data_IF_167115192220
#
_entry.id   IF_167115192220
#
_cell.length_a   1.000
_cell.length_b   1.000
_cell.length_c   1.000
_cell.angle_alpha   90.00
_cell.angle_beta   90.00
_cell.angle_gamma   90.00
#
_symmetry.space_group_name_H-M   'P 1'
#
loop_
_entity.id
_entity.type
_entity.pdbx_description
1 polymer ?
#
# COMPACT_ATOMS: atom_id res chain seq x y z
N UNK A 1 -5.83 6.27 22.53
CA UNK A 1 -4.56 6.03 21.97
C UNK A 1 -4.66 6.71 20.15
N UNK A 2 -3.91 7.90 19.55
CA UNK A 2 -3.84 8.48 18.58
C UNK A 2 -4.21 7.25 17.45
N UNK A 3 -5.48 7.10 16.65
CA UNK A 3 -5.17 6.26 15.48
C UNK A 3 -4.44 6.20 14.57
N UNK A 4 -4.35 5.38 13.50
CA UNK A 4 -4.02 5.44 12.40
C UNK A 4 -3.66 6.93 11.79
N UNK A 5 -2.13 7.45 11.13
CA UNK A 5 -1.90 8.78 10.44
C UNK A 5 -3.03 8.55 9.17
N UNK A 6 -2.97 7.42 8.87
CA UNK A 6 -3.37 7.16 7.11
C UNK A 6 -3.82 6.05 7.19
N UNK A 7 -4.69 5.27 6.36
CA UNK A 7 -5.60 4.03 6.04
C UNK A 7 -4.54 2.97 6.04
N UNK A 8 -4.91 1.79 6.71
CA UNK A 8 -3.58 0.56 6.50
C UNK A 8 -2.13 1.08 6.80
N UNK A 9 -2.00 1.84 7.92
CA UNK A 9 -0.78 2.20 8.87
C UNK A 9 -1.06 1.16 9.56
N UNK A 10 0.22 0.33 10.02
CA UNK A 10 0.63 -0.53 11.26
C UNK A 10 1.01 -0.20 12.74
N UNK A 11 0.96 -0.29 13.78
CA UNK A 11 1.54 0.19 14.77
C UNK A 11 2.33 -0.25 14.95
N UNK A 12 3.55 0.72 15.22
CA UNK A 12 4.51 -0.06 16.39
C UNK A 12 4.19 -1.19 17.47
N UNK A 13 5.69 -1.87 17.55
CA UNK A 13 5.25 -3.02 18.59
C UNK A 13 4.15 -2.39 19.80
N UNK A 14 4.21 -0.96 20.62
CA UNK A 14 3.81 -0.46 21.78
C UNK A 14 2.12 -0.20 21.24
N UNK A 15 1.79 -0.40 19.88
CA UNK A 15 0.29 0.40 19.72
C UNK A 15 0.20 1.63 19.08
N UNK A 16 1.20 2.24 19.18
CA UNK A 16 1.24 3.60 18.75
C UNK A 16 1.69 3.51 17.58
N UNK A 17 1.49 4.95 16.28
CA UNK A 17 1.79 4.88 15.19
C UNK A 17 2.69 5.82 14.75
N UNK A 18 3.59 5.59 13.57
CA UNK A 18 4.49 6.60 12.99
C UNK A 18 4.02 7.63 12.99
N UNK A 19 4.26 8.89 12.88
CA UNK A 19 5.40 9.20 13.63
C UNK A 19 6.08 9.12 15.25
N UNK A 20 5.04 9.01 16.16
CA UNK A 20 5.21 8.77 17.21
C UNK A 20 5.70 7.80 17.70
N UNK A 21 5.92 6.92 17.31
CA UNK A 21 6.86 5.44 16.97
C UNK A 21 7.78 5.61 16.06
N UNK A 22 9.07 5.51 16.19
CA UNK A 22 10.15 5.81 15.25
C UNK A 22 10.81 4.22 15.85
N UNK A 23 10.80 3.52 14.48
CA UNK A 23 11.61 2.07 14.53
C UNK A 23 13.20 2.69 14.66
N UNK A 24 13.64 2.87 16.01
CA UNK A 24 15.10 3.31 15.88
C UNK A 24 16.24 2.26 16.00
N UNK A 25 17.13 2.82 16.43
CA UNK A 25 18.27 2.10 15.77
C UNK A 25 18.93 0.46 16.72
N UNK A 26 19.92 0.22 16.07
CA UNK A 26 20.51 -0.96 16.48
C UNK A 26 21.77 -0.55 16.51
N UNK A 27 22.38 -0.89 17.98
CA UNK A 27 22.86 -0.19 19.25
C UNK A 27 24.14 -1.67 19.64
N UNK A 28 25.35 -1.57 19.82
CA UNK A 28 26.15 -2.57 20.59
C UNK A 28 26.29 -1.26 21.82
N UNK A 29 26.45 -2.14 23.02
CA UNK A 29 26.93 -1.31 24.04
C UNK A 29 27.83 -1.63 24.46
N UNK A 30 28.77 -1.32 26.09
CA UNK A 30 30.09 -1.03 26.13
C UNK A 30 30.54 -2.54 26.63
N UNK A 31 29.29 -3.20 27.06
CA UNK A 31 29.48 -4.80 27.49
C UNK A 31 29.66 -5.86 26.45
N UNK A 32 29.50 -5.22 24.95
CA UNK A 32 29.44 -6.43 24.22
C UNK A 32 28.21 -6.45 23.98
N UNK A 33 26.87 -6.46 23.97
CA UNK A 33 25.87 -6.57 23.83
C UNK A 33 24.74 -6.14 22.23
N UNK A 34 24.18 -6.53 22.06
CA UNK A 34 23.34 -5.68 20.76
C UNK A 34 21.47 -5.31 21.16
N UNK A 35 21.44 -3.99 20.94
CA UNK A 35 20.37 -3.58 21.33
C UNK A 35 19.77 -3.24 20.22
N UNK A 36 18.07 -3.14 19.88
CA UNK A 36 17.21 -2.49 18.75
C UNK A 36 16.66 -1.45 19.49
N UNK A 37 17.01 -0.20 19.79
CA UNK A 37 16.39 0.60 20.78
C UNK A 37 15.08 1.27 19.94
N UNK A 38 13.88 1.42 20.59
CA UNK A 38 12.53 1.83 19.80
C UNK A 38 12.31 3.50 21.28
N UNK A 39 11.92 3.74 20.23
CA UNK A 39 11.42 5.76 20.88
C UNK A 39 10.07 6.00 20.78
N UNK A 40 9.12 6.02 21.84
CA UNK A 40 7.90 6.74 21.45
C UNK A 40 7.60 7.82 22.55
N UNK A 41 6.90 8.82 21.86
CA UNK A 41 7.04 9.97 22.37
C UNK A 41 5.61 9.39 23.49
N UNK A 42 4.58 8.62 23.47
CA UNK A 42 3.47 7.91 24.74
C UNK A 42 4.47 6.82 25.72
N UNK A 43 4.66 6.32 25.24
CA UNK A 43 5.26 4.92 25.89
C UNK A 43 7.05 5.10 26.38
N UNK A 44 7.71 6.21 25.92
CA UNK A 44 9.37 6.47 26.15
C UNK A 44 9.77 5.12 25.95
N UNK A 45 11.23 5.41 25.96
CA UNK A 45 12.18 4.22 25.05
C UNK A 45 12.16 2.54 25.75
N UNK A 46 11.93 2.16 25.27
CA UNK A 46 12.90 0.27 25.27
C UNK A 46 14.09 0.21 24.40
N UNK A 47 14.40 -0.67 25.24
CA UNK A 47 15.73 -1.60 24.62
C UNK A 47 15.17 -2.97 24.36
N UNK A 48 15.32 -3.54 23.30
CA UNK A 48 15.52 -4.78 23.19
C UNK A 48 16.62 -5.55 22.89
N UNK A 49 16.75 -6.40 23.37
CA UNK A 49 18.36 -7.21 22.92
C UNK A 49 18.18 -7.99 21.86
N UNK A 50 18.84 -7.99 20.84
CA UNK A 50 18.99 -8.11 19.52
C UNK A 50 20.06 -9.58 19.94
N UNK A 51 19.46 -11.04 19.42
CA UNK A 51 20.52 -12.18 19.70
C UNK A 51 21.74 -12.31 18.55
N UNK A 52 22.82 -11.61 19.21
CA UNK A 52 24.17 -12.28 18.12
C UNK A 52 24.34 -12.81 17.16
N UNK A 53 23.56 -14.53 17.51
CA UNK A 53 23.79 -15.48 16.44
C UNK A 53 22.49 -15.34 15.55
N UNK A 54 21.46 -14.54 15.87
CA UNK A 54 20.59 -14.28 15.14
C UNK A 54 20.36 -13.16 13.85
N UNK A 55 21.57 -12.49 14.28
CA UNK A 55 21.94 -10.71 13.98
C UNK A 55 22.72 -11.21 11.98
N UNK A 56 22.21 -10.56 11.22
CA UNK A 56 23.06 -10.79 9.57
C UNK A 56 24.61 -10.58 10.05
N UNK A 57 25.32 -11.20 8.96
CA UNK A 57 26.47 -10.83 9.06
C UNK A 57 26.98 -9.65 8.60
N UNK A 58 26.17 -8.74 7.87
CA UNK A 58 26.62 -7.67 7.62
C UNK A 58 26.23 -6.39 8.26
N UNK A 59 25.03 -6.70 9.47
CA UNK A 59 24.82 -5.79 10.80
C UNK A 59 25.86 -6.34 11.90
N UNK A 60 25.84 -7.28 11.84
CA UNK A 60 27.05 -7.29 12.93
C UNK A 60 28.55 -6.83 12.70
N UNK A 61 28.77 -6.79 11.27
CA UNK A 61 29.89 -5.93 10.71
C UNK A 61 29.73 -4.66 11.22
N UNK A 62 29.02 -3.84 10.66
CA UNK A 62 28.76 -2.64 10.90
C UNK A 62 28.40 -1.90 12.05
N UNK A 63 27.75 -2.41 13.45
CA UNK A 63 27.31 -2.78 14.40
C UNK A 63 28.65 -2.99 15.57
N UNK A 64 29.65 -3.70 15.07
CA UNK A 64 31.17 -3.67 15.98
C UNK A 64 31.88 -2.62 15.21
N UNK A 65 31.90 -2.20 14.02
CA UNK A 65 32.66 -1.17 13.58
C UNK A 65 32.57 0.40 14.12
N UNK A 66 31.12 0.91 13.92
CA UNK A 66 30.99 2.25 14.04
C UNK A 66 29.93 2.02 15.83
N UNK A 67 29.78 0.86 16.70
CA UNK A 67 28.87 0.39 17.54
C UNK A 67 27.33 0.72 17.18
N UNK A 68 26.89 1.43 16.08
CA UNK A 68 25.38 1.79 15.53
C UNK A 68 25.25 1.82 14.22
N UNK A 69 24.29 1.10 13.62
CA UNK A 69 24.22 0.96 12.32
C UNK A 69 22.85 1.40 11.38
N UNK A 70 22.06 1.57 11.90
CA UNK A 70 20.58 1.78 11.62
C UNK A 70 19.52 2.56 12.04
N UNK A 71 19.12 3.77 12.08
CA UNK A 71 18.56 4.57 12.89
C UNK A 71 18.44 5.90 13.28
N UNK A 72 17.45 6.81 13.65
CA UNK A 72 17.58 8.28 13.63
C UNK A 72 18.57 8.17 15.59
N UNK A 73 19.48 9.62 14.91
CA UNK A 73 20.33 9.56 16.44
C UNK A 73 19.11 10.49 17.77
N UNK A 74 19.69 10.40 19.34
CA UNK A 74 18.58 10.88 20.06
C UNK A 74 18.54 11.94 19.62
N UNK A 75 19.50 12.81 19.49
CA UNK A 75 19.96 13.91 19.38
C UNK A 75 18.97 15.01 18.29
N UNK A 76 18.79 14.19 16.91
CA UNK A 76 17.81 14.35 16.03
C UNK A 76 16.34 14.21 15.67
N UNK A 77 16.00 13.64 17.23
CA UNK A 77 14.55 12.87 16.92
C UNK A 77 13.28 13.92 17.21
N UNK A 78 13.69 14.69 17.32
CA UNK A 78 12.45 16.25 18.01
C UNK A 78 12.89 16.87 15.94
N UNK A 79 13.71 17.37 15.62
CA UNK A 79 13.81 17.32 13.93
C UNK A 79 13.06 16.64 12.91
N UNK A 80 13.47 15.19 13.41
CA UNK A 80 13.11 13.69 11.71
C UNK A 80 11.41 14.11 12.43
N UNK A 81 10.55 13.82 13.45
CA UNK A 81 9.52 14.08 14.11
C UNK A 81 8.55 15.14 13.51
N UNK A 82 9.45 16.50 13.81
CA UNK A 82 8.49 17.82 13.36
C UNK A 82 8.35 17.55 11.20
N UNK A 83 9.48 17.15 10.65
CA UNK A 83 9.99 17.37 9.36
C UNK A 83 8.69 16.31 9.16
N UNK A 84 8.47 14.86 9.39
CA UNK A 84 7.72 13.97 9.12
C UNK A 84 6.37 14.55 9.60
N UNK A 85 5.53 14.96 10.71
CA UNK A 85 4.42 15.83 10.69
C UNK A 85 4.51 16.98 9.92
N UNK A 86 5.23 17.73 9.45
CA UNK A 86 5.43 18.45 8.15
C UNK A 86 4.68 18.37 6.90
N UNK A 87 5.20 17.16 7.05
CA UNK A 87 5.47 15.94 5.57
C UNK A 87 4.02 15.52 5.38
N UNK A 88 3.52 15.12 6.56
CA UNK A 88 1.64 14.78 6.79
C UNK A 88 0.88 15.67 6.74
N UNK A 89 1.26 17.33 7.39
CA UNK A 89 0.38 18.31 7.29
C UNK A 89 0.64 18.62 5.82
N UNK A 90 1.63 18.39 4.93
CA UNK A 90 1.60 19.11 3.86
C UNK A 90 1.39 17.97 2.87
N UNK A 91 1.75 16.27 3.02
CA UNK A 91 0.83 15.58 2.16
C UNK A 91 -1.20 15.42 2.27
N UNK A 92 -1.29 16.49 3.17
CA UNK A 92 -2.51 16.59 3.16
C UNK A 92 -2.64 17.37 1.63
N UNK A 93 -1.68 17.96 1.21
CA UNK A 93 -1.75 18.88 -0.12
C UNK A 93 -0.92 17.85 -1.38
N UNK A 94 -1.08 16.51 -0.71
CA UNK A 94 -0.60 15.59 -1.98
C UNK A 94 -1.95 14.39 -1.45
N UNK A 95 -3.11 14.84 -2.08
CA UNK A 95 -4.27 14.14 -1.60
C UNK A 95 -4.48 12.64 -2.55
N UNK A 96 -4.05 11.81 -2.01
CA UNK A 96 -4.82 10.40 -2.35
C UNK A 96 -6.15 10.70 -2.03
N UNK A 97 -6.82 10.86 -3.27
CA UNK A 97 -8.39 11.50 -3.77
C UNK A 97 -8.90 10.21 -2.90
N UNK A 98 -10.44 10.97 -2.81
CA UNK A 98 -11.19 9.39 -2.59
C UNK A 98 -11.62 8.77 -3.42
N UNK A 99 -11.42 9.34 -4.68
CA UNK A 99 -11.25 8.09 -5.46
C UNK A 99 -10.25 6.56 -5.60
N UNK A 100 -8.77 7.48 -5.48
CA UNK A 100 -7.64 6.66 -5.41
C UNK A 100 -8.20 5.61 -4.23
N UNK A 101 -8.73 6.28 -3.25
CA UNK A 101 -8.95 4.69 -2.34
C UNK A 101 -9.72 3.92 -2.14
N UNK A 102 -10.95 4.18 -2.61
CA UNK A 102 -12.67 3.56 -3.59
C UNK A 102 -11.69 2.69 -4.31
N UNK A 103 -11.36 2.75 -5.15
CA UNK A 103 -10.54 2.53 -6.18
C UNK A 103 -9.38 1.38 -5.87
N UNK A 104 -8.53 1.94 -4.76
CA UNK A 104 -7.72 0.43 -4.33
C UNK A 104 -8.80 -0.78 -3.41
N UNK A 105 -9.41 -0.29 -2.85
CA UNK A 105 -10.84 -1.00 -2.31
C UNK A 105 -11.11 -2.19 -2.64
N UNK A 106 -11.37 -1.55 -4.48
CA UNK A 106 -12.37 -2.53 -5.01
C UNK A 106 -10.96 -3.37 -6.27
N UNK A 107 -10.04 -2.70 -6.28
CA UNK A 107 -8.97 -3.83 -6.79
C UNK A 107 -8.36 -4.63 -5.63
N UNK A 108 -8.29 -4.26 -3.96
CA UNK A 108 -7.67 -5.26 -3.01
C UNK A 108 -9.14 -6.54 -3.22
N UNK A 109 -10.42 -6.18 -3.11
CA UNK A 109 -11.48 -6.81 -3.17
C UNK A 109 -11.44 -7.90 -4.17
N UNK A 110 -10.94 -7.53 -5.89
CA UNK A 110 -10.91 -8.13 -7.36
C UNK A 110 -9.43 -9.01 -6.88
N UNK A 111 -8.15 -9.18 -6.37
CA UNK A 111 -7.38 -9.54 -5.93
C UNK A 111 -7.26 -10.96 -5.11
N UNK A 112 -8.07 -10.79 -3.72
CA UNK A 112 -7.93 -10.98 -2.66
C UNK A 112 -9.65 -12.49 -3.13
N UNK A 113 -10.19 -12.77 -4.12
CA UNK A 113 -11.14 -13.04 -4.28
C UNK A 113 -10.89 -13.68 -5.67
N UNK A 114 -9.71 -13.50 -6.28
CA UNK A 114 -8.98 -13.98 -7.74
C UNK A 114 -10.59 -13.85 -8.28
N UNK A 115 -10.75 -12.82 -8.48
CA UNK A 115 -12.12 -12.31 -10.29
C UNK A 115 -10.98 -12.29 -11.19
N UNK A 116 -11.70 -12.93 -12.25
CA UNK A 116 -11.08 -12.67 -13.79
C UNK A 116 -10.98 -11.25 -13.94
N UNK A 117 -12.03 -10.46 -13.68
CA UNK A 117 -11.52 -8.94 -14.19
C UNK A 117 -13.18 -8.28 -13.22
N UNK A 118 -12.73 -7.26 -13.21
CA UNK A 118 -13.86 -5.97 -12.48
C UNK A 118 -14.22 -5.18 -13.46
N UNK A 119 -15.87 -5.19 -14.06
CA UNK A 119 -16.53 -4.56 -14.70
C UNK A 119 -17.32 -3.39 -13.85
N UNK A 120 -17.40 -1.93 -14.53
CA UNK A 120 -17.47 -1.13 -14.31
C UNK A 120 -18.58 -0.34 -15.48
N UNK A 121 -19.75 -0.15 -14.65
CA UNK A 121 -20.84 0.32 -15.68
C UNK A 121 -21.74 1.61 -15.00
N UNK A 122 -21.93 2.73 -15.51
CA UNK A 122 -22.59 3.98 -14.76
C UNK A 122 -24.00 3.41 -14.93
N UNK A 123 -24.65 3.45 -14.30
CA UNK A 123 -26.16 3.37 -13.74
C UNK A 123 -27.11 4.27 -13.28
N UNK A 124 -28.36 4.40 -12.66
CA UNK A 124 -29.47 5.48 -12.73
C UNK A 124 -28.89 5.53 -10.88
N UNK A 125 -28.38 4.96 -10.51
CA UNK A 125 -28.25 4.89 -8.87
C UNK A 125 -26.64 4.98 -8.68
N UNK A 126 -25.79 5.00 -9.46
CA UNK A 126 -24.70 5.17 -9.48
C UNK A 126 -23.55 4.70 -10.24
N UNK A 127 -22.02 4.41 -9.79
CA UNK A 127 -21.29 3.28 -10.71
C UNK A 127 -21.45 2.01 -9.89
N UNK A 128 -21.87 1.04 -10.91
CA UNK A 128 -22.20 -0.49 -11.08
C UNK A 128 -20.43 -1.29 -10.90
N UNK A 129 -20.09 -1.71 -9.75
CA UNK A 129 -18.76 -2.20 -9.71
C UNK A 129 -19.67 -3.88 -9.85
N UNK A 130 -18.74 -4.59 -10.81
CA UNK A 130 -19.03 -6.22 -10.42
C UNK A 130 -17.88 -7.14 -11.21
N UNK A 131 -17.26 -7.76 -9.93
CA UNK A 131 -16.24 -8.77 -9.79
C UNK A 131 -16.78 -9.84 -10.64
N UNK A 132 -16.34 -10.22 -11.66
CA UNK A 132 -16.45 -11.63 -12.44
C UNK A 132 -15.32 -12.45 -12.18
N UNK A 133 -16.08 -13.66 -12.59
CA UNK A 133 -15.41 -15.48 -12.05
C UNK A 133 -16.18 -16.32 -13.40
N UNK A 134 -15.66 -16.44 -14.35
CA UNK A 134 -16.00 -17.28 -15.23
C UNK A 134 -17.50 -16.50 -16.10
N UNK A 135 -18.29 -17.27 -15.86
CA UNK A 135 -19.46 -17.25 -16.54
C UNK A 135 -20.36 -16.39 -15.55
N UNK A 136 -19.84 -15.84 -14.19
CA UNK A 136 -20.66 -15.29 -13.01
C UNK A 136 -20.29 -14.05 -12.72
N UNK A 137 -21.00 -13.29 -11.83
CA UNK A 137 -20.45 -11.99 -11.43
C UNK A 137 -21.29 -11.65 -9.96
N UNK A 138 -20.68 -10.90 -9.14
CA UNK A 138 -21.42 -10.14 -8.28
C UNK A 138 -20.93 -8.94 -7.71
N UNK A 139 -21.62 -7.85 -7.02
CA UNK A 139 -21.15 -6.30 -7.71
C UNK A 139 -22.07 -5.51 -6.67
N UNK A 140 -21.68 -4.11 -6.78
CA UNK A 140 -22.49 -3.37 -5.68
C UNK A 140 -22.39 -2.09 -6.27
N UNK A 141 -23.44 -1.25 -6.45
CA UNK A 141 -23.24 0.19 -6.93
C UNK A 141 -22.95 0.78 -6.24
N UNK A 142 -21.64 1.96 -6.47
CA UNK A 142 -21.09 3.22 -5.48
C UNK A 142 -22.12 3.97 -6.17
N UNK A 143 -23.31 4.61 -4.77
CA UNK A 143 -24.10 5.19 -5.12
C UNK A 143 -23.38 6.81 -5.01
N UNK A 144 -22.50 7.28 -4.73
CA UNK A 144 -21.73 8.39 -4.94
C UNK A 144 -21.28 8.59 -6.68
N UNK A 145 -22.25 9.29 -7.48
CA UNK A 145 -21.92 9.16 -8.73
C UNK A 145 -20.70 10.35 -8.99
N UNK A 146 -20.25 11.33 -7.87
CA UNK A 146 -19.32 12.33 -8.43
C UNK A 146 -17.90 11.46 -7.94
N UNK A 147 -17.86 10.54 -6.85
CA UNK A 147 -16.81 9.60 -6.51
C UNK A 147 -16.65 8.77 -7.75
N UNK A 148 -17.44 8.15 -8.66
CA UNK A 148 -18.17 7.43 -9.02
C UNK A 148 -17.28 7.42 -10.27
N UNK A 149 -17.50 9.05 -11.15
CA UNK A 149 -17.22 9.94 -12.34
C UNK A 149 -15.36 10.35 -11.83
N UNK A 150 -14.98 10.29 -10.84
CA UNK A 150 -13.79 10.35 -10.43
C UNK A 150 -12.80 9.29 -10.28
N UNK A 151 -13.01 8.60 -10.15
CA UNK A 151 -12.53 6.63 -10.46
C UNK A 151 -12.90 6.42 -11.90
N UNK A 152 -14.03 6.12 -12.78
CA UNK A 152 -13.25 6.30 -14.00
C UNK A 152 -12.28 7.35 -14.95
N UNK A 153 -12.52 8.39 -14.51
CA UNK A 153 -11.65 9.63 -15.03
C UNK A 153 -10.34 9.03 -14.86
N UNK A 154 -9.97 8.68 -13.64
CA UNK A 154 -8.53 8.23 -13.19
C UNK A 154 -7.91 6.56 -13.42
N UNK A 155 -9.23 5.53 -13.94
CA UNK A 155 -8.47 4.95 -14.88
C UNK A 155 -8.34 5.16 -16.20
N UNK A 156 -9.24 6.05 -17.01
CA UNK A 156 -8.83 6.26 -18.20
C UNK A 156 -8.05 7.24 -18.57
N UNK A 157 -7.51 7.90 -17.83
CA UNK A 157 -5.87 8.64 -17.34
C UNK A 157 -5.17 7.66 -17.15
N UNK A 158 -4.97 6.67 -16.58
CA UNK A 158 -3.47 5.96 -16.03
C UNK A 158 -3.35 4.82 -17.04
N UNK A 159 -4.73 4.33 -17.73
CA UNK A 159 -4.89 3.28 -18.56
C UNK A 159 -4.33 3.91 -19.93
N UNK A 160 -4.46 5.36 -20.22
CA UNK A 160 -3.86 5.94 -21.52
C UNK A 160 -5.25 5.93 -22.56
N UNK A 161 -6.25 6.10 -21.83
CA UNK A 161 -7.33 5.27 -22.79
C UNK A 161 -7.88 6.40 -24.26
N UNK A 162 -7.52 7.71 -23.72
CA UNK A 162 -7.30 8.60 -25.13
C UNK A 162 -7.32 8.41 -26.24
N UNK A 163 -8.54 8.10 -26.66
CA UNK A 163 -9.10 7.62 -28.52
C UNK A 163 -8.88 6.17 -28.51
N UNK A 164 -8.49 5.11 -27.70
CA UNK A 164 -8.07 3.90 -27.63
C UNK A 164 -9.49 2.95 -26.64
N UNK A 165 -9.80 2.14 -27.33
CA UNK A 165 -10.76 1.26 -26.11
C UNK A 165 -9.96 0.12 -25.40
N UNK A 166 -8.58 0.10 -25.66
CA UNK A 166 -7.92 -0.66 -24.45
C UNK A 166 -6.15 0.01 -24.21
N UNK A 167 -6.16 -0.04 -22.59
CA UNK A 167 -4.82 -0.01 -22.13
C UNK A 167 -4.15 -0.56 -21.24
N UNK A 168 -3.25 -0.32 -20.57
CA UNK A 168 -2.89 -1.03 -19.33
C UNK A 168 -2.47 0.64 -18.21
N UNK A 169 -2.24 -0.04 -16.87
CA UNK A 169 -1.90 0.54 -15.90
C UNK A 169 -1.31 -0.02 -15.32
N UNK A 170 -0.15 0.10 -14.26
CA UNK A 170 0.38 -0.11 -13.39
C UNK A 170 -0.08 0.10 -12.11
N UNK A 171 -0.43 -0.51 -10.74
CA UNK A 171 -1.07 -0.55 -9.40
C UNK A 171 -0.20 -1.31 -8.63
N UNK A 172 -0.11 -0.38 -7.85
CA UNK A 172 0.45 -1.05 -6.38
C UNK A 172 -0.37 -1.62 -5.31
N UNK A 173 -0.19 -2.80 -4.89
CA UNK A 173 -1.14 -3.59 -3.99
C UNK A 173 -0.09 -4.49 -2.64
N UNK A 174 -0.01 -4.06 -1.74
CA UNK A 174 0.80 -5.36 -0.66
C UNK A 174 2.50 -5.14 -0.99
N UNK A 175 2.73 -3.95 -1.47
CA UNK A 175 4.40 -3.70 -2.31
C UNK A 175 4.57 -4.40 -3.31
N UNK A 176 3.41 -5.08 -3.94
CA UNK A 176 3.58 -5.90 -5.24
C UNK A 176 3.30 -4.17 -6.31
N UNK A 177 3.89 -4.85 -7.29
CA UNK A 177 3.19 -4.13 -8.82
C UNK A 177 2.29 -5.02 -9.82
N UNK A 178 1.29 -4.69 -9.83
CA UNK A 178 0.32 -5.51 -10.41
C UNK A 178 0.35 -4.16 -12.14
N UNK A 179 0.09 -5.64 -12.92
CA UNK A 179 -0.34 -4.75 -14.22
C UNK A 179 -2.10 -4.90 -14.66
N UNK A 180 -2.59 -3.89 -14.65
CA UNK A 180 -4.18 -4.17 -15.23
C UNK A 180 -4.06 -3.70 -16.42
N UNK A 181 -4.80 -4.60 -16.85
CA UNK A 181 -5.39 -4.69 -18.55
C UNK A 181 -6.71 -3.63 -18.59
N UNK A 182 -6.74 -3.00 -18.85
CA UNK A 182 -8.39 -1.67 -19.33
C UNK A 182 -8.81 -1.96 -20.71
N UNK A 183 -10.22 -2.39 -20.84
CA UNK A 183 -10.58 -2.56 -21.97
C UNK A 183 -12.00 -1.45 -21.82
N UNK A 184 -12.05 -0.61 -22.55
CA UNK A 184 -13.70 0.60 -22.75
C UNK A 184 -14.78 -0.13 -23.74
N UNK A 185 -15.75 -0.22 -23.77
CA UNK A 185 -16.75 -0.74 -24.05
C UNK A 185 -17.39 -0.14 -24.25
N UNK A 186 -19.13 0.15 -25.31
CA UNK A 186 -20.43 0.11 -25.23
C UNK A 186 -21.22 -0.78 -24.94
N UNK A 187 -21.74 -0.72 -23.51
CA UNK A 187 -23.08 -1.01 -23.26
C UNK A 187 -24.37 -0.42 -23.19
N UNK A 188 -25.25 -1.01 -23.92
CA UNK A 188 -26.80 -0.18 -24.29
C UNK A 188 -26.26 1.45 -24.61
N UNK A 189 -25.35 1.80 -25.07
CA UNK A 189 -24.89 3.06 -25.91
C UNK A 189 -24.68 3.98 -24.67
N UNK A 190 -24.35 3.04 -23.42
CA UNK A 190 -23.39 3.76 -22.13
C UNK A 190 -21.47 3.19 -22.32
N UNK A 191 -20.70 4.19 -21.80
CA UNK A 191 -19.05 3.28 -21.64
C UNK A 191 -19.07 2.79 -20.55
N UNK A 192 -18.29 1.20 -20.27
CA UNK A 192 -18.27 0.25 -19.45
C UNK A 192 -16.84 0.17 -19.72
N UNK A 193 -16.48 -0.40 -18.33
CA UNK A 193 -15.47 -0.47 -18.42
C UNK A 193 -14.64 -2.02 -18.02
N UNK A 194 -13.68 -2.70 -18.45
CA UNK A 194 -13.71 -3.87 -18.20
C UNK A 194 -12.11 -3.70 -17.21
N UNK A 195 -11.76 -4.51 -16.16
CA UNK A 195 -10.21 -4.51 -15.43
C UNK A 195 -10.00 -5.63 -15.65
N UNK A 196 -8.71 -6.18 -16.24
CA UNK A 196 -8.18 -7.23 -16.20
C UNK A 196 -6.92 -7.87 -15.55
N UNK A 197 -6.79 -8.12 -13.77
CA UNK A 197 -5.22 -8.06 -13.46
C UNK A 197 -4.41 -9.00 -13.92
N UNK A 198 -3.19 -8.90 -14.49
CA UNK A 198 -2.66 -9.46 -14.98
C UNK A 198 -1.99 -10.20 -13.98
N UNK A 199 -2.06 -11.41 -13.17
CA UNK A 199 -1.29 -12.07 -12.11
C UNK A 199 -0.18 -12.72 -13.16
N UNK A 200 0.82 -12.69 -12.84
CA UNK A 200 2.50 -12.96 -13.15
C UNK A 200 1.83 -14.57 -12.89
N UNK A 201 2.02 -15.09 -13.98
CA UNK A 201 2.13 -17.19 -13.95
C UNK A 201 3.12 -17.35 -13.01
N UNK A 202 2.89 -18.18 -11.92
CA UNK A 202 3.75 -19.02 -11.50
C UNK A 202 4.18 -20.14 -12.15
N UNK A 203 5.97 -20.15 -12.34
CA UNK A 203 6.01 -21.14 -13.42
C UNK A 203 5.96 -22.71 -12.86
N UNK A 204 5.21 -23.13 -12.82
CA UNK A 204 4.91 -24.72 -13.06
C UNK A 204 5.98 -25.34 -13.11
N UNK A 205 7.33 -25.42 -12.62
CA UNK A 205 7.93 -26.02 -13.30
C UNK A 205 8.38 -27.99 -12.37
N UNK A 206 7.32 -28.36 -13.74
CA UNK A 206 7.61 -30.13 -13.39
C UNK A 206 6.55 -30.81 -13.04
N UNK A 207 5.66 -31.74 -13.56
CA UNK A 207 5.69 -32.91 -14.17
C UNK A 207 5.93 -33.52 -15.00
N UNK A 208 6.75 -33.79 -16.56
CA UNK A 208 6.25 -34.93 -17.01
C UNK A 208 6.04 -35.91 -16.20
N UNK A 209 4.89 -36.81 -16.57
CA UNK A 209 5.12 -38.06 -16.67
C UNK A 209 5.13 -38.43 -18.16
#
# INVERSE_FOLDING_TARGET
>A
MSGPYFPGQQPGPCGHYYPDVLRMRDEKKPDGTYVRIVDCIYCGRYEFPLDHLALDKELLRKLNKQGFETGTREEELADVREKAMKRLKSKDRMQTSSADLEFQSIMEEAISSKADSVEMEFVREGLEITYTFGPSGFGRVLSDKKLGSEIVKMIVEHAKLQNKQSGQMDWVYGGETYKIKVEEYENFGESAFRLIPIYKRQNVSGHKQ
#
